data_IF_772201475905
#
_entry.id   IF_772201475905
#
_cell.length_a   1.000
_cell.length_b   1.000
_cell.length_c   1.000
_cell.angle_alpha   90.00
_cell.angle_beta   90.00
_cell.angle_gamma   90.00
#
_symmetry.space_group_name_H-M   'P 1'
#
loop_
_entity.id
_entity.type
_entity.pdbx_description
1 polymer ?
#
# COMPACT_ATOMS: atom_id res chain seq x y z
N UNK A 1 24.00 -14.47 6.74
CA UNK A 1 22.78 -14.40 7.43
C UNK A 1 22.42 -13.19 7.32
N UNK A 2 22.82 -11.90 7.44
CA UNK A 2 22.12 -10.85 7.11
C UNK A 2 21.21 -10.64 5.83
N UNK A 3 21.56 -10.92 4.65
CA UNK A 3 20.85 -11.03 3.88
C UNK A 3 19.74 -11.45 3.28
N UNK A 4 19.23 -12.69 4.19
CA UNK A 4 17.86 -13.08 4.15
C UNK A 4 16.53 -12.06 5.19
N UNK A 5 17.74 -11.25 6.05
CA UNK A 5 16.75 -10.24 6.92
C UNK A 5 16.69 -9.01 6.05
N UNK A 6 18.13 -8.33 5.48
CA UNK A 6 18.10 -6.68 5.03
C UNK A 6 17.54 -6.99 3.61
N UNK A 7 17.71 -7.66 3.01
CA UNK A 7 16.35 -8.34 1.20
C UNK A 7 15.02 -7.79 1.55
N UNK A 8 14.41 -8.49 2.32
CA UNK A 8 13.03 -8.43 2.65
C UNK A 8 12.65 -6.68 3.44
N UNK A 9 13.35 -6.26 4.18
CA UNK A 9 13.46 -4.86 4.68
C UNK A 9 13.30 -3.91 3.39
N UNK A 10 14.66 -3.87 2.73
CA UNK A 10 14.73 -2.84 2.10
C UNK A 10 13.35 -3.10 0.94
N UNK A 11 13.23 -4.81 0.28
CA UNK A 11 11.98 -4.93 -0.89
C UNK A 11 10.40 -3.75 0.32
N UNK A 12 10.26 -3.87 1.61
CA UNK A 12 9.08 -3.15 2.32
C UNK A 12 9.14 -1.60 2.02
N UNK A 13 10.97 -0.76 2.66
CA UNK A 13 11.05 0.21 2.25
C UNK A 13 10.90 0.88 0.43
N UNK A 14 11.01 -0.09 -0.21
CA UNK A 14 10.76 0.34 -1.96
C UNK A 14 9.81 0.64 -1.63
N UNK A 15 8.21 -0.30 -1.15
CA UNK A 15 6.94 -0.06 -1.22
C UNK A 15 6.68 1.14 -0.89
N UNK A 16 7.12 1.66 0.56
CA UNK A 16 6.78 2.56 1.30
C UNK A 16 7.57 4.19 0.23
N UNK A 17 8.80 4.16 0.00
CA UNK A 17 9.08 5.09 -1.48
C UNK A 17 7.95 5.11 -2.11
N UNK A 18 7.79 4.31 -3.14
CA UNK A 18 6.86 4.23 -4.03
C UNK A 18 5.54 5.05 -3.87
N UNK A 19 5.09 4.76 -2.68
CA UNK A 19 3.59 5.14 -2.49
C UNK A 19 4.14 6.73 -1.60
N UNK A 20 5.58 6.61 -0.94
CA UNK A 20 5.47 8.32 -0.83
C UNK A 20 5.56 8.99 -1.83
N UNK A 21 6.18 8.90 -3.24
CA UNK A 21 6.42 9.70 -4.36
C UNK A 21 4.94 9.90 -4.83
N UNK A 22 4.13 8.20 -4.58
CA UNK A 22 2.66 8.63 -4.83
C UNK A 22 1.84 10.05 -4.22
N UNK A 23 2.37 10.48 -3.41
CA UNK A 23 1.71 11.73 -2.83
C UNK A 23 2.09 13.02 -3.23
N UNK A 24 3.42 13.03 -3.78
CA UNK A 24 3.67 14.07 -4.85
C UNK A 24 2.48 14.10 -6.33
N UNK A 25 2.01 12.69 -6.62
CA UNK A 25 0.82 12.89 -7.79
C UNK A 25 -0.79 12.88 -7.42
N UNK A 26 -0.36 13.79 -5.91
CA UNK A 26 -1.92 13.83 -5.15
C UNK A 26 -2.51 12.86 -4.67
N UNK A 27 -1.86 11.63 -4.60
CA UNK A 27 -2.53 10.56 -4.03
C UNK A 27 -2.99 10.33 -2.49
N UNK A 28 -3.92 9.77 -2.19
CA UNK A 28 -4.03 9.43 -0.51
C UNK A 28 -3.30 8.57 0.02
N UNK A 29 -2.96 8.69 1.31
CA UNK A 29 -1.88 7.90 2.01
C UNK A 29 -2.33 6.85 1.98
N UNK A 30 -3.18 6.08 2.04
CA UNK A 30 -3.95 4.98 1.96
C UNK A 30 -2.88 4.10 3.13
N UNK A 31 -2.66 2.58 2.10
CA UNK A 31 -1.89 2.02 3.30
C UNK A 31 -0.13 2.35 3.46
N UNK A 32 0.01 3.75 3.39
CA UNK A 32 1.01 3.89 3.47
C UNK A 32 1.43 3.88 5.05
N UNK A 33 0.96 4.48 6.14
CA UNK A 33 0.93 4.15 7.63
C UNK A 33 1.50 2.93 7.81
N UNK A 34 0.72 1.99 7.48
CA UNK A 34 0.62 0.71 7.70
C UNK A 34 1.90 -0.17 7.31
N UNK A 35 2.23 0.23 6.01
CA UNK A 35 3.86 -0.08 5.33
C UNK A 35 4.71 -0.19 5.79
N UNK A 36 4.85 1.42 6.47
CA UNK A 36 5.73 2.47 7.31
C UNK A 36 5.97 1.33 8.77
N UNK A 37 4.71 1.16 9.71
CA UNK A 37 5.34 0.41 10.44
C UNK A 37 5.54 -0.84 10.25
N UNK A 38 5.00 -1.64 9.39
CA UNK A 38 5.89 -3.21 9.04
C UNK A 38 7.86 -2.94 8.77
N UNK A 39 7.81 -1.99 7.46
CA UNK A 39 8.90 -1.89 7.34
C UNK A 39 9.78 -1.45 8.76
N UNK A 40 9.58 -0.04 8.93
CA UNK A 40 10.16 -0.35 10.69
C UNK A 40 10.23 -1.08 11.68
N UNK A 41 9.41 -1.87 12.16
CA UNK A 41 9.43 -3.25 12.45
C UNK A 41 10.34 -3.95 12.02
N UNK A 42 10.32 -4.36 10.82
CA UNK A 42 11.15 -5.45 10.22
C UNK A 42 12.75 -4.73 10.09
N UNK A 43 12.97 -3.14 10.03
CA UNK A 43 14.09 -2.89 10.64
C UNK A 43 15.00 -3.19 11.86
N UNK A 44 13.97 -2.75 12.19
CA UNK A 44 14.06 -3.08 14.08
C UNK A 44 14.50 -4.26 14.39
N UNK A 45 13.97 -5.52 13.66
CA UNK A 45 14.31 -6.77 13.63
C UNK A 45 15.46 -7.30 12.70
N UNK A 46 16.22 -6.33 12.54
CA UNK A 46 18.07 -6.79 11.76
C UNK A 46 18.87 -6.95 13.18
N UNK A 47 19.47 -8.45 13.46
CA UNK A 47 20.16 -8.37 14.71
C UNK A 47 21.38 -7.52 15.01
N UNK A 48 21.86 -6.94 13.92
CA UNK A 48 22.83 -5.55 14.53
C UNK A 48 22.26 -4.60 15.19
N UNK A 49 21.31 -4.37 13.93
CA UNK A 49 19.84 -3.34 14.88
C UNK A 49 19.18 -3.36 16.07
N UNK A 50 18.55 -4.42 16.19
CA UNK A 50 17.87 -4.99 17.03
C UNK A 50 18.68 -5.33 18.55
N UNK A 51 19.95 -5.80 18.68
CA UNK A 51 21.15 -5.67 19.29
C UNK A 51 21.70 -4.46 19.99
N UNK A 52 21.68 -3.64 19.11
CA UNK A 52 21.89 -2.02 19.51
C UNK A 52 21.41 -1.85 20.04
N UNK A 53 20.10 -1.36 19.13
CA UNK A 53 18.78 -0.56 20.04
C UNK A 53 18.29 -1.07 21.55
N UNK A 54 18.14 -2.07 21.58
CA UNK A 54 17.47 -3.13 22.94
C UNK A 54 18.64 -2.62 23.98
N UNK A 55 20.12 -2.53 23.84
CA UNK A 55 20.89 -2.47 24.91
C UNK A 55 20.63 -0.87 25.60
N UNK A 56 20.60 -0.03 24.56
CA UNK A 56 19.80 0.98 25.21
C UNK A 56 18.90 0.93 25.69
N UNK A 57 17.79 0.46 25.40
CA UNK A 57 16.63 -0.11 26.06
C UNK A 57 16.98 -0.54 27.42
N UNK A 58 17.74 -1.41 27.53
CA UNK A 58 18.45 -1.81 29.07
C UNK A 58 18.75 -3.44 29.01
N UNK A 59 18.15 -3.81 27.53
CA UNK A 59 19.02 -4.89 27.33
C UNK A 59 17.65 -6.15 27.64
N UNK A 60 16.63 -5.72 28.24
CA UNK A 60 15.26 -6.77 28.70
C UNK A 60 14.42 -7.33 27.42
N UNK A 61 14.98 -7.22 26.34
CA UNK A 61 13.85 -7.42 25.00
C UNK A 61 12.99 -6.58 24.91
N UNK A 62 12.89 -5.44 25.37
CA UNK A 62 11.65 -4.71 25.48
C UNK A 62 11.35 -4.17 23.94
N UNK A 63 12.05 -4.47 23.26
CA UNK A 63 12.87 -4.16 21.42
C UNK A 63 11.63 -4.99 21.06
N UNK A 64 11.98 -6.25 21.28
CA UNK A 64 10.70 -7.22 20.78
C UNK A 64 9.58 -6.97 21.15
N UNK A 65 9.19 -6.63 22.11
CA UNK A 65 7.69 -6.16 21.92
C UNK A 65 7.37 -5.23 21.25
N UNK A 66 8.09 -4.12 21.24
CA UNK A 66 7.62 -3.00 20.49
C UNK A 66 7.78 -3.28 18.98
N UNK A 67 8.93 -4.45 18.03
CA UNK A 67 8.50 -4.94 17.09
C UNK A 67 7.44 -5.16 16.96
N UNK A 68 6.79 -6.22 17.64
CA UNK A 68 5.68 -7.25 17.78
C UNK A 68 4.19 -6.66 17.56
N UNK A 69 4.84 -5.47 18.53
CA UNK A 69 3.09 -4.35 18.61
C UNK A 69 3.59 -3.80 16.86
N UNK A 70 4.58 -2.91 17.03
CA UNK A 70 4.81 -2.40 15.11
C UNK A 70 3.95 -2.94 14.03
N UNK A 71 4.50 -4.31 14.33
CA UNK A 71 4.35 -5.42 13.06
C UNK A 71 2.91 -5.76 13.24
N UNK A 72 2.03 -5.92 14.55
CA UNK A 72 0.63 -6.56 14.46
C UNK A 72 -0.17 -5.13 14.40
N UNK A 73 0.25 -4.03 14.80
CA UNK A 73 -0.73 -2.75 14.45
C UNK A 73 -0.67 -2.34 13.23
N UNK A 74 0.47 -2.57 12.33
CA UNK A 74 0.82 -2.24 10.82
C UNK A 74 -0.30 -3.29 10.18
N UNK A 75 0.05 -4.58 10.65
CA UNK A 75 -0.76 -5.62 9.23
C UNK A 75 -2.19 -5.47 9.71
N UNK A 76 -2.48 -4.99 11.10
CA UNK A 76 -4.36 -5.12 11.39
C UNK A 76 -4.77 -4.07 10.38
N UNK A 77 -3.95 -2.83 10.38
CA UNK A 77 -4.47 -1.36 9.52
C UNK A 77 -4.04 -1.74 8.05
N UNK A 78 -3.17 -2.38 7.48
CA UNK A 78 -3.00 -3.07 6.51
C UNK A 78 -4.20 -3.95 5.87
N UNK A 79 -5.04 -4.76 6.32
CA UNK A 79 -5.67 -5.52 6.30
C UNK A 79 -7.19 -4.92 6.27
N UNK A 80 -7.08 -3.92 7.33
CA UNK A 80 -8.39 -2.94 7.42
C UNK A 80 -8.73 -2.62 6.03
N UNK A 81 -7.28 -1.42 5.79
CA UNK A 81 -7.52 -0.45 4.43
C UNK A 81 -7.86 -1.51 3.46
N UNK A 82 -7.57 -3.18 2.70
CA UNK A 82 -7.46 -3.71 2.07
C UNK A 82 -9.32 -4.16 2.14
N UNK A 83 -9.71 -4.52 2.77
CA UNK A 83 -11.09 -4.89 3.57
C UNK A 83 -11.94 -4.12 3.36
N UNK A 84 -11.68 -2.36 3.14
CA UNK A 84 -12.84 -1.58 2.75
C UNK A 84 -12.67 -1.52 1.49
N UNK A 85 -11.80 -1.84 0.44
CA UNK A 85 -12.15 -1.98 -1.16
C UNK A 85 -13.52 -3.29 -0.88
N UNK A 86 -12.83 -4.58 -0.64
CA UNK A 86 -13.82 -5.58 -0.48
C UNK A 86 -15.18 -5.47 -0.21
N UNK A 87 -15.60 -4.23 0.56
CA UNK A 87 -16.94 -3.95 1.46
C UNK A 87 -17.50 -4.54 2.17
N UNK A 88 -16.29 -5.29 3.13
CA UNK A 88 -16.52 -6.40 4.15
C UNK A 88 -15.57 -5.63 5.28
N UNK A 89 -15.87 -4.16 5.62
CA UNK A 89 -15.55 -3.52 7.19
C UNK A 89 -16.03 -3.78 8.18
N UNK A 90 -17.26 -4.43 8.79
CA UNK A 90 -17.68 -5.42 10.13
C UNK A 90 -17.04 -5.74 10.77
N UNK A 91 -15.92 -6.86 10.33
CA UNK A 91 -15.28 -7.45 10.44
C UNK A 91 -14.39 -7.26 11.93
N UNK A 92 -13.67 -5.87 10.65
CA UNK A 92 -12.03 -5.18 11.54
C UNK A 92 -12.37 -5.07 12.66
N UNK A 93 -13.30 -4.72 13.56
CA UNK A 93 -13.44 -4.34 14.99
C UNK A 93 -13.31 -5.41 16.03
N UNK A 94 -13.76 -6.66 15.39
CA UNK A 94 -13.22 -7.71 15.59
C UNK A 94 -11.70 -8.35 16.45
N UNK A 95 -11.23 -8.19 14.94
CA UNK A 95 -9.63 -8.52 14.88
C UNK A 95 -9.03 -6.82 15.35
N UNK A 96 -9.50 -6.02 15.44
CA UNK A 96 -8.82 -5.05 16.02
C UNK A 96 -8.96 -5.63 18.14
N UNK A 97 -10.05 -5.90 18.35
CA UNK A 97 -10.51 -6.25 19.57
C UNK A 97 -9.59 -7.68 19.82
N UNK A 98 -9.38 -8.71 19.11
CA UNK A 98 -8.24 -9.62 19.15
C UNK A 98 -6.68 -9.13 19.87
N UNK A 99 -6.49 -8.48 18.72
CA UNK A 99 -5.31 -7.59 18.32
C UNK A 99 -4.86 -6.91 19.47
N UNK A 100 -5.59 -6.07 20.38
CA UNK A 100 -4.99 -5.84 21.73
C UNK A 100 -5.47 -6.31 22.46
N UNK A 101 -6.50 -7.62 22.93
CA UNK A 101 -6.30 -8.34 23.80
C UNK A 101 -4.35 -9.34 23.60
N UNK A 102 -4.00 -9.84 22.54
CA UNK A 102 -3.12 -10.46 22.47
C UNK A 102 -1.88 -9.50 22.82
N UNK A 103 -1.91 -7.99 22.20
CA UNK A 103 -0.97 -7.47 22.38
C UNK A 103 -0.83 -6.72 24.33
N UNK A 104 -1.93 -7.13 25.28
CA UNK A 104 -1.84 -6.82 26.29
C UNK A 104 -1.56 -8.43 26.74
N UNK A 105 -1.76 -9.51 26.10
CA UNK A 105 -1.22 -10.59 27.11
C UNK A 105 0.33 -10.80 26.22
N UNK A 106 0.81 -10.46 25.66
CA UNK A 106 1.59 -10.47 25.47
C UNK A 106 3.07 -9.13 26.31
N UNK A 107 2.37 -7.96 26.44
CA UNK A 107 3.05 -7.20 27.52
C UNK A 107 3.37 -7.88 28.92
N UNK A 108 2.18 -8.61 28.98
CA UNK A 108 2.22 -9.26 30.96
C UNK A 108 3.21 -10.52 30.94
N UNK A 109 3.30 -11.25 29.93
CA UNK A 109 4.05 -12.85 29.50
C UNK A 109 5.41 -12.19 29.81
N UNK A 110 5.79 -11.05 28.61
CA UNK A 110 7.06 -10.53 28.77
C UNK A 110 7.76 -10.02 30.09
N UNK A 111 6.60 -9.54 30.77
CA UNK A 111 7.18 -8.85 31.87
C UNK A 111 7.41 -9.60 33.16
N UNK A 112 6.32 -10.95 33.43
CA UNK A 112 6.69 -11.97 33.93
C UNK A 112 7.69 -12.95 33.83
N UNK A 113 8.46 -12.60 32.52
CA UNK A 113 9.71 -13.49 31.86
C UNK A 113 10.72 -13.19 32.20
N UNK A 114 11.89 -14.36 32.54
CA UNK A 114 13.18 -13.79 32.97
C UNK A 114 13.87 -13.61 31.69
N UNK A 115 13.91 -12.74 30.88
CA UNK A 115 14.71 -12.04 29.37
C UNK A 115 15.94 -11.56 29.85
N UNK A 116 16.30 -11.35 30.78
CA UNK A 116 18.08 -10.62 31.04
C UNK A 116 18.98 -10.87 30.06
N UNK A 117 19.66 -9.48 29.11
CA UNK A 117 20.03 -9.89 28.03
C UNK A 117 19.73 -9.74 27.13
N UNK A 118 20.29 -8.86 25.74
CA UNK A 118 19.86 -8.65 24.38
C UNK A 118 19.90 -9.99 23.66
N UNK A 119 19.30 -10.54 23.22
CA UNK A 119 19.03 -11.76 22.65
C UNK A 119 18.30 -11.84 20.57
N UNK A 120 19.76 -11.87 19.92
CA UNK A 120 19.30 -11.89 18.51
C UNK A 120 18.37 -12.95 18.53
N UNK A 121 18.20 -13.90 18.61
CA UNK A 121 17.37 -15.30 18.63
C UNK A 121 16.65 -14.90 19.70
N UNK A 122 15.93 -14.79 19.68
CA UNK A 122 14.88 -14.10 21.13
C UNK A 122 14.12 -15.58 21.05
N UNK A 123 13.97 -16.49 20.40
CA UNK A 123 13.12 -18.03 20.14
C UNK A 123 14.24 -19.16 21.07
N UNK A 124 15.41 -18.57 20.14
CA UNK A 124 16.73 -20.21 20.87
C UNK A 124 17.33 -19.19 21.73
N UNK A 125 17.31 -18.33 22.39
CA UNK A 125 17.66 -17.96 23.90
C UNK A 125 16.80 -18.07 24.72
N UNK A 126 15.27 -18.42 24.47
CA UNK A 126 15.13 -17.75 25.97
C UNK A 126 13.63 -19.14 25.65
N UNK A 127 13.34 -19.88 24.73
CA UNK A 127 12.47 -20.95 23.97
C UNK A 127 12.48 -21.88 24.98
N UNK A 128 12.98 -22.09 26.28
CA UNK A 128 13.17 -23.15 27.07
C UNK A 128 11.88 -22.42 28.37
N UNK A 129 11.60 -21.28 28.57
CA UNK A 129 10.62 -20.87 29.21
C UNK A 129 9.31 -20.75 28.73
N UNK A 130 8.25 -21.49 29.43
CA UNK A 130 6.62 -21.46 28.65
C UNK A 130 5.93 -20.24 28.81
N UNK A 131 6.71 -19.03 29.40
CA UNK A 131 5.74 -17.79 29.31
C UNK A 131 6.74 -16.91 27.74
N UNK A 132 8.15 -17.41 27.73
CA UNK A 132 8.08 -16.74 26.18
C UNK A 132 7.52 -17.46 25.13
N UNK A 133 7.39 -19.00 25.18
CA UNK A 133 6.66 -19.81 24.30
C UNK A 133 5.40 -18.80 23.79
N UNK A 134 4.68 -18.78 24.96
CA UNK A 134 3.55 -18.42 25.33
C UNK A 134 3.27 -16.70 24.17
N UNK A 135 4.35 -16.03 24.96
CA UNK A 135 4.37 -14.65 24.18
C UNK A 135 4.75 -14.50 23.01
N UNK A 136 5.81 -15.47 22.16
CA UNK A 136 5.63 -15.46 20.92
C UNK A 136 4.45 -16.37 20.66
N UNK A 137 3.89 -17.55 20.72
CA UNK A 137 2.59 -17.96 20.47
C UNK A 137 1.42 -17.09 20.10
N UNK A 138 1.45 -15.88 20.85
CA UNK A 138 0.18 -14.93 21.22
C UNK A 138 0.93 -13.88 19.72
N UNK A 139 1.84 -13.91 19.92
CA UNK A 139 2.39 -12.97 18.27
C UNK A 139 2.13 -13.43 17.01
N UNK A 140 2.59 -14.95 17.12
CA UNK A 140 2.25 -15.45 15.50
C UNK A 140 1.07 -16.44 15.46
N UNK A 141 0.01 -16.19 16.41
CA UNK A 141 -1.47 -16.79 16.44
C UNK A 141 -1.84 -15.57 15.87
N UNK A 142 -1.55 -14.16 16.57
CA UNK A 142 -2.54 -12.52 15.91
C UNK A 142 -1.62 -12.37 14.20
N UNK A 143 -0.86 -12.58 14.50
CA UNK A 143 0.02 -12.61 12.75
C UNK A 143 -0.82 -13.78 12.02
N UNK A 144 -0.79 -14.61 12.27
CA UNK A 144 -1.79 -15.95 11.15
C UNK A 144 -2.90 -15.54 11.09
N UNK A 145 -3.67 -14.69 12.35
CA UNK A 145 -5.57 -14.54 12.10
C UNK A 145 -5.51 -13.87 11.02
N UNK A 146 -4.59 -12.42 11.15
CA UNK A 146 -4.57 -11.21 10.03
C UNK A 146 -4.45 -12.03 8.78
N UNK A 147 -3.04 -12.37 8.32
CA UNK A 147 -2.60 -12.88 7.31
C UNK A 147 -3.84 -13.93 6.50
N UNK A 148 -4.15 -14.60 7.46
CA UNK A 148 -5.12 -15.62 6.76
C UNK A 148 -6.72 -15.11 6.45
N UNK A 149 -6.91 -13.96 7.59
CA UNK A 149 -8.24 -13.80 7.17
C UNK A 149 -8.21 -12.30 5.73
N UNK A 150 -7.29 -11.84 5.53
CA UNK A 150 -6.85 -10.72 4.66
C UNK A 150 -6.71 -11.79 3.03
N UNK A 151 -6.16 -12.59 3.57
CA UNK A 151 -5.47 -13.94 2.15
C UNK A 151 -7.21 -14.48 1.82
N UNK A 152 -7.85 -14.93 2.89
CA UNK A 152 -9.64 -15.38 2.25
C UNK A 152 -10.42 -14.05 1.69
N UNK A 153 -10.13 -13.30 2.09
CA UNK A 153 -11.31 -11.98 2.01
C UNK A 153 -10.64 -11.33 0.50
N UNK A 154 -9.42 -11.57 0.53
CA UNK A 154 -8.78 -10.80 -0.99
C UNK A 154 -8.94 -12.02 -1.94
N UNK A 155 -8.80 -13.62 -1.70
CA UNK A 155 -9.37 -14.19 -2.80
C UNK A 155 -10.74 -13.86 -3.04
N UNK A 156 -12.11 -13.86 -1.86
CA UNK A 156 -13.30 -13.55 -2.29
C UNK A 156 -13.59 -12.29 -3.03
N UNK A 157 -12.89 -11.86 -3.16
CA UNK A 157 -13.20 -10.21 -3.67
C UNK A 157 -14.07 -10.46 -5.14
N UNK A 158 -14.74 -9.25 -5.09
CA UNK A 158 -15.13 -9.34 -6.64
C UNK A 158 -14.47 -8.83 -7.69
N UNK A 159 -14.14 -9.40 -8.52
CA UNK A 159 -13.30 -9.24 -9.45
C UNK A 159 -13.34 -8.42 -10.97
N UNK A 160 -14.90 -7.74 -10.63
CA UNK A 160 -15.73 -7.70 -12.15
C UNK A 160 -15.04 -5.79 -11.93
N UNK A 161 -14.52 -5.56 -12.98
CA UNK A 161 -13.53 -4.33 -13.61
C UNK A 161 -12.44 -3.78 -12.58
N UNK A 162 -11.90 -5.17 -11.91
CA UNK A 162 -10.14 -4.98 -12.07
C UNK A 162 -9.71 -4.88 -12.74
N UNK A 163 -8.42 -4.06 -13.33
CA UNK A 163 -7.65 -3.84 -14.14
C UNK A 163 -6.54 -5.14 -13.87
N UNK A 164 -5.83 -5.41 -15.04
CA UNK A 164 -4.97 -6.79 -15.05
C UNK A 164 -3.61 -6.86 -14.04
N UNK A 165 -3.36 -5.41 -14.11
CA UNK A 165 -2.11 -5.51 -12.66
C UNK A 165 -2.95 -5.45 -11.44
N UNK A 166 -4.41 -4.89 -11.28
CA UNK A 166 -4.59 -4.64 -9.84
C UNK A 166 -4.94 -6.47 -9.31
N UNK A 167 -5.60 -6.93 -10.61
CA UNK A 167 -5.80 -8.52 -10.11
C UNK A 167 -4.86 -9.35 -9.88
N UNK A 168 -3.77 -9.28 -10.62
CA UNK A 168 -2.20 -9.90 -10.39
C UNK A 168 -1.67 -9.77 -9.08
N UNK A 169 -1.66 -8.47 -8.96
CA UNK A 169 -0.85 -7.57 -7.37
C UNK A 169 -1.39 -8.45 -6.38
N UNK A 170 -3.32 -8.19 -6.31
CA UNK A 170 -4.09 -8.86 -5.10
C UNK A 170 -4.17 -10.09 -5.79
N UNK A 171 -3.98 -10.68 -6.56
CA UNK A 171 -3.93 -12.55 -6.49
C UNK A 171 -2.23 -12.84 -5.33
N UNK A 172 -1.52 -12.27 -6.38
CA UNK A 172 -0.04 -12.41 -5.39
C UNK A 172 -0.02 -11.95 -3.95
N UNK A 173 -0.31 -10.67 -3.13
CA UNK A 173 -0.73 -10.70 -2.07
C UNK A 173 -1.13 -11.50 -1.11
N UNK A 174 -2.42 -11.90 -2.10
CA UNK A 174 -3.29 -13.25 -1.15
C UNK A 174 -2.57 -14.21 -1.01
N UNK A 175 -1.82 -15.02 -1.59
CA UNK A 175 -0.93 -15.83 -1.81
C UNK A 175 0.61 -15.48 -0.91
N UNK A 176 1.23 -14.44 -0.97
CA UNK A 176 1.74 -14.09 -0.06
C UNK A 176 1.23 -14.45 1.70
N UNK A 177 -0.14 -13.97 1.74
CA UNK A 177 -0.94 -13.97 3.40
C UNK A 177 -0.89 -16.09 3.64
N UNK A 178 -0.91 -16.16 2.35
CA UNK A 178 -1.01 -17.89 2.52
C UNK A 178 0.42 -18.34 3.05
N UNK A 179 1.31 -17.49 2.70
CA UNK A 179 2.74 -18.07 2.23
C UNK A 179 3.28 -17.58 3.97
N UNK A 180 2.75 -16.03 4.45
CA UNK A 180 2.55 -15.61 6.17
C UNK A 180 1.94 -16.86 6.74
N UNK A 181 0.69 -17.19 6.36
CA UNK A 181 0.04 -18.32 7.88
C UNK A 181 1.17 -19.31 7.94
N UNK A 182 1.45 -20.10 7.31
CA UNK A 182 2.27 -20.95 6.49
C UNK A 182 3.36 -20.73 7.52
N UNK A 183 4.62 -19.90 7.46
CA UNK A 183 5.42 -19.52 8.03
C UNK A 183 5.38 -19.41 9.76
N UNK A 184 3.90 -18.81 9.77
CA UNK A 184 3.19 -18.60 11.47
C UNK A 184 3.50 -20.28 11.52
N UNK A 185 2.79 -20.41 11.18
CA UNK A 185 2.24 -22.43 11.44
C UNK A 185 4.13 -23.27 11.76
N UNK A 186 4.70 -22.79 10.83
CA UNK A 186 6.02 -23.83 10.93
C UNK A 186 6.56 -23.23 12.33
N UNK A 187 6.70 -21.54 12.62
CA UNK A 187 7.42 -21.21 13.91
C UNK A 187 6.47 -21.70 14.95
N UNK A 188 5.11 -21.48 14.99
CA UNK A 188 4.50 -22.00 16.40
C UNK A 188 5.00 -23.68 16.52
N UNK A 189 5.00 -24.61 15.44
CA UNK A 189 5.43 -25.86 15.88
C UNK A 189 7.16 -25.97 16.35
N UNK A 190 7.81 -25.06 15.70
CA UNK A 190 9.52 -24.86 16.55
C UNK A 190 9.04 -24.40 17.73
N UNK A 191 8.66 -23.48 18.21
CA UNK A 191 8.39 -23.08 19.77
C UNK A 191 7.88 -24.24 20.12
N UNK A 192 6.84 -24.84 19.47
CA UNK A 192 6.31 -26.45 20.66
C UNK A 192 7.37 -27.58 20.36
N UNK A 193 8.23 -27.64 19.59
CA UNK A 193 9.60 -28.40 19.91
C UNK A 193 10.44 -28.40 20.62
N UNK A 194 10.71 -26.70 20.87
CA UNK A 194 11.42 -26.29 21.65
C UNK A 194 11.40 -26.40 23.17
N UNK A 195 10.09 -26.39 23.80
CA UNK A 195 9.76 -26.52 25.09
C UNK A 195 9.49 -28.12 25.48
N UNK A 196 9.55 -28.75 24.64
CA UNK A 196 9.45 -30.27 24.48
C UNK A 196 10.67 -30.39 24.51
N UNK A 197 11.31 -30.74 23.93
CA UNK A 197 13.02 -30.65 23.85
C UNK A 197 13.90 -29.95 25.46
N UNK A 198 13.19 -29.26 25.47
CA UNK A 198 13.86 -28.72 27.02
C UNK A 198 15.21 -27.38 26.10
N UNK A 199 15.30 -27.00 24.93
CA UNK A 199 16.13 -26.24 24.69
C UNK A 199 17.07 -26.37 23.84
N UNK A 200 17.41 -27.91 23.50
CA UNK A 200 18.68 -28.50 23.26
C UNK A 200 18.41 -29.22 21.65
N UNK A 201 16.70 -29.58 21.12
CA UNK A 201 16.80 -29.95 19.76
C UNK A 201 16.49 -28.52 18.86
N UNK A 202 17.55 -28.09 18.55
CA UNK A 202 17.38 -26.84 17.52
C UNK A 202 17.13 -27.64 15.98
N UNK A 203 16.54 -27.89 14.71
CA UNK A 203 16.23 -28.29 13.87
C UNK A 203 16.63 -26.97 13.00
N UNK A 204 17.91 -26.87 12.43
CA UNK A 204 18.58 -25.80 11.46
C UNK A 204 17.28 -25.83 10.29
N UNK A 205 16.74 -27.08 9.87
CA UNK A 205 15.79 -27.10 8.87
C UNK A 205 14.46 -26.26 8.89
N UNK A 206 14.18 -26.27 10.45
CA UNK A 206 12.47 -25.86 10.30
C UNK A 206 13.20 -23.85 10.40
N UNK A 207 14.16 -23.58 11.07
CA UNK A 207 14.78 -22.39 11.19
C UNK A 207 14.86 -21.50 9.68
N UNK A 208 15.36 -22.66 8.25
CA UNK A 208 15.99 -21.90 7.10
C UNK A 208 14.44 -22.32 6.59
N UNK A 209 13.50 -23.26 6.69
CA UNK A 209 11.86 -23.17 6.67
C UNK A 209 10.99 -22.17 6.69
N UNK A 210 11.39 -21.50 7.96
CA UNK A 210 10.48 -20.45 8.32
C UNK A 210 11.33 -18.81 7.67
N UNK A 211 12.54 -18.94 7.55
CA UNK A 211 13.28 -17.39 7.02
C UNK A 211 12.73 -17.58 5.32
N UNK A 212 12.73 -18.83 4.76
CA UNK A 212 12.54 -18.67 3.24
C UNK A 212 10.89 -18.48 3.06
N UNK A 213 10.18 -19.08 3.92
CA UNK A 213 8.78 -19.01 3.85
C UNK A 213 8.49 -16.81 4.07
N UNK A 214 9.35 -16.51 5.33
CA UNK A 214 8.97 -15.42 5.70
C UNK A 214 9.50 -14.11 4.25
N UNK A 215 10.75 -14.71 3.93
CA UNK A 215 11.52 -13.64 2.62
C UNK A 215 10.17 -14.04 1.46
N UNK A 216 9.67 -15.68 1.12
CA UNK A 216 8.65 -15.04 -0.10
C UNK A 216 7.09 -14.49 0.38
N UNK A 217 6.91 -14.30 1.66
CA UNK A 217 5.70 -13.74 2.07
C UNK A 217 6.26 -12.48 1.93
N UNK A 218 7.03 -11.75 2.00
CA UNK A 218 7.16 -10.53 1.95
C UNK A 218 7.68 -9.85 0.68
N UNK A 219 8.13 -10.64 -0.16
CA UNK A 219 8.53 -10.21 -1.72
C UNK A 219 7.20 -10.55 -2.07
N UNK A 220 5.85 -11.42 -1.61
CA UNK A 220 4.16 -11.32 -2.22
C UNK A 220 3.92 -10.23 -2.45
N UNK A 221 3.96 -9.22 -1.08
CA UNK A 221 3.13 -8.30 -0.47
C UNK A 221 3.71 -7.50 -0.69
N UNK A 222 5.04 -7.19 -1.46
CA UNK A 222 5.36 -6.13 -1.82
C UNK A 222 5.45 -5.93 -3.63
N UNK A 223 5.61 -7.12 -3.83
CA UNK A 223 5.01 -7.02 -5.82
C UNK A 223 3.48 -7.11 -5.77
N UNK A 224 2.86 -7.61 -4.64
CA UNK A 224 1.24 -7.06 -4.52
C UNK A 224 0.92 -5.68 -4.40
N UNK A 225 1.83 -5.25 -3.63
CA UNK A 225 1.89 -3.67 -3.58
C UNK A 225 2.05 -2.77 -4.97
N UNK A 226 3.22 -3.08 -5.26
CA UNK A 226 3.95 -2.14 -6.22
C UNK A 226 3.35 -2.50 -8.12
N UNK A 227 3.22 -3.33 -8.04
CA UNK A 227 2.38 -3.99 -9.43
C UNK A 227 1.37 -2.76 -9.42
N UNK A 228 0.13 -2.82 -9.08
CA UNK A 228 -0.72 -2.12 -9.30
C UNK A 228 -0.77 -0.36 -8.86
N UNK A 229 0.42 -0.38 -8.46
CA UNK A 229 0.87 0.98 -7.80
C UNK A 229 1.56 1.41 -8.99
N UNK A 230 2.93 1.01 -10.10
CA UNK A 230 3.15 1.19 -11.15
C UNK A 230 2.28 1.23 -12.16
N UNK A 231 1.13 0.73 -12.33
CA UNK A 231 0.08 0.50 -13.14
C UNK A 231 -1.12 1.83 -13.49
N UNK A 232 -0.98 2.70 -12.01
CA UNK A 232 -1.62 3.68 -11.70
C UNK A 232 -0.54 5.36 -11.91
N UNK A 233 0.85 4.81 -11.75
CA UNK A 233 1.89 5.89 -12.34
C UNK A 233 1.89 5.91 -13.67
N UNK A 234 2.23 4.73 -14.41
CA UNK A 234 1.91 4.64 -15.62
C UNK A 234 0.43 5.48 -16.26
N UNK A 235 -1.03 5.15 -15.93
CA UNK A 235 -1.61 5.67 -16.34
C UNK A 235 -1.93 7.46 -15.80
N UNK A 236 -1.33 7.76 -14.29
CA UNK A 236 -1.43 9.21 -14.55
C UNK A 236 -0.05 9.74 -14.95
N UNK A 237 1.53 9.57 -15.45
CA UNK A 237 1.43 10.09 -16.66
C UNK A 237 0.73 10.50 -18.18
N UNK A 238 0.21 9.18 -18.42
CA UNK A 238 -0.55 9.23 -19.65
C UNK A 238 -1.29 9.89 -19.97
N UNK A 239 -2.15 10.14 -18.89
CA UNK A 239 -3.62 11.86 -18.95
C UNK A 239 -3.03 12.47 -18.49
N UNK A 240 -0.95 12.93 -18.20
CA UNK A 240 -0.54 14.15 -17.93
C UNK A 240 -0.20 14.44 -19.23
N UNK A 241 0.30 13.47 -19.99
CA UNK A 241 0.71 13.85 -21.38
C UNK A 241 -0.19 13.51 -22.43
N UNK A 242 -1.38 12.91 -22.30
CA UNK A 242 -2.65 13.43 -23.60
C UNK A 242 -3.24 14.85 -23.18
N UNK A 243 -3.30 15.04 -21.71
CA UNK A 243 -3.93 16.61 -21.55
C UNK A 243 -3.03 17.50 -21.62
N UNK A 244 -1.63 17.74 -21.95
CA UNK A 244 -0.49 18.92 -22.22
C UNK A 244 -1.05 18.97 -23.64
N UNK A 245 -1.09 17.62 -24.64
CA UNK A 245 -1.38 17.14 -26.02
C UNK A 245 -2.53 17.76 -26.62
N UNK A 246 -3.78 17.72 -25.72
CA UNK A 246 -4.78 18.46 -25.98
C UNK A 246 -4.47 19.81 -25.83
N UNK A 247 -4.38 20.42 -24.70
CA UNK A 247 -3.92 21.74 -24.13
C UNK A 247 -3.09 22.65 -25.73
N UNK A 248 -2.13 21.78 -25.83
CA UNK A 248 -0.72 22.53 -26.57
C UNK A 248 -1.60 22.52 -28.52
N UNK A 249 -2.93 21.57 -28.65
CA UNK A 249 -3.41 21.49 -30.07
C UNK A 249 -4.29 22.71 -29.84
N UNK A 250 -4.86 23.30 -28.71
CA UNK A 250 -6.05 23.80 -28.51
C UNK A 250 -5.44 25.35 -28.50
N UNK A 251 -4.35 25.80 -27.84
CA UNK A 251 -3.76 26.76 -27.77
C UNK A 251 -3.43 27.73 -28.86
N UNK A 252 -2.93 27.30 -30.26
CA UNK A 252 -3.41 28.26 -31.55
C UNK A 252 -4.90 28.64 -31.61
N UNK A 253 -5.64 28.05 -31.18
CA UNK A 253 -6.72 27.99 -31.87
C UNK A 253 -7.40 29.08 -30.82
N UNK A 254 -7.43 28.87 -29.42
CA UNK A 254 -8.00 29.42 -28.56
C UNK A 254 -6.80 31.32 -28.99
N UNK A 255 -5.40 30.92 -28.74
CA UNK A 255 -5.44 32.76 -29.28
C UNK A 255 -5.55 33.09 -30.33
N UNK A 256 -5.82 32.65 -31.44
CA UNK A 256 -6.82 33.33 -32.59
C UNK A 256 -8.08 33.34 -32.13
N UNK A 257 -8.84 32.99 -31.36
CA UNK A 257 -10.16 33.46 -30.96
C UNK A 257 -10.06 34.77 -29.98
N UNK A 258 -9.01 34.57 -28.96
CA UNK A 258 -9.04 36.00 -28.00
C UNK A 258 -8.67 37.17 -28.77
N UNK A 259 -8.44 37.18 -30.48
CA UNK A 259 -8.37 38.03 -30.59
C UNK A 259 -9.06 38.77 -31.72
N UNK A 260 -10.63 38.04 -31.21
CA UNK A 260 -11.71 38.18 -32.11
C UNK A 260 -12.48 39.08 -31.27
N UNK A 261 -13.80 39.58 -32.08
CA UNK A 261 -14.33 40.75 -30.76
C UNK A 261 -15.56 39.79 -30.07
N UNK A 262 -16.14 38.38 -30.86
CA UNK A 262 -16.51 37.86 -29.82
C UNK A 262 -15.97 37.07 -28.71
N UNK A 263 -14.60 36.69 -28.90
CA UNK A 263 -13.15 36.35 -28.09
C UNK A 263 -13.00 37.75 -26.80
N UNK A 264 -13.22 38.45 -27.25
CA UNK A 264 -13.07 39.36 -26.09
C UNK A 264 -14.51 39.76 -25.38
N UNK A 265 -15.32 39.41 -25.82
CA UNK A 265 -16.84 39.25 -25.34
C UNK A 265 -16.65 38.62 -24.12
N UNK A 266 -16.24 36.91 -24.33
CA UNK A 266 -16.23 36.05 -23.84
C UNK A 266 -15.45 35.67 -22.82
N UNK A 267 -14.31 36.33 -22.93
CA UNK A 267 -13.44 36.51 -22.15
C UNK A 267 -13.21 36.85 -20.32
N UNK A 268 -14.19 37.48 -20.53
CA UNK A 268 -14.94 38.90 -18.89
C UNK A 268 -15.46 37.32 -18.46
N UNK A 269 -16.25 36.56 -19.19
CA UNK A 269 -16.59 35.48 -18.19
C UNK A 269 -15.89 34.10 -17.68
N UNK A 270 -14.90 33.79 -18.61
CA UNK A 270 -14.59 32.38 -18.60
C UNK A 270 -12.84 32.67 -17.90
N UNK A 271 -12.14 33.52 -17.35
CA UNK A 271 -10.48 33.72 -16.81
C UNK A 271 -9.92 33.23 -17.38
N UNK A 272 -9.77 33.24 -18.38
CA UNK A 272 -8.74 32.11 -19.12
C UNK A 272 -7.50 32.97 -19.47
N UNK A 273 -6.30 31.84 -19.19
CA UNK A 273 -4.77 32.24 -18.69
C UNK A 273 -4.62 31.59 -20.37
N UNK A 274 -3.53 31.99 -21.14
CA UNK A 274 -2.91 31.39 -22.14
C UNK A 274 -1.11 31.08 -21.49
N UNK A 275 -1.16 31.03 -20.07
CA UNK A 275 -0.21 30.51 -19.11
C UNK A 275 0.15 28.95 -19.18
N UNK A 276 1.24 28.38 -19.10
CA UNK A 276 1.46 27.11 -19.56
C UNK A 276 1.13 26.35 -18.28
N UNK A 277 0.02 26.75 -17.67
CA UNK A 277 -0.50 25.54 -16.94
C UNK A 277 -1.53 24.09 -17.26
N UNK A 278 -0.46 22.88 -17.09
CA UNK A 278 -0.98 21.87 -17.66
C UNK A 278 -2.19 21.57 -16.50
N UNK A 279 -3.12 21.67 -15.96
CA UNK A 279 -4.53 21.83 -15.45
C UNK A 279 -5.67 21.54 -16.15
N UNK A 280 -6.47 20.65 -15.23
CA UNK A 280 -8.13 19.80 -15.93
C UNK A 280 -8.82 20.84 -16.11
N UNK A 281 -9.09 22.35 -15.29
CA UNK A 281 -9.46 23.21 -14.92
C UNK A 281 -8.84 24.15 -16.44
N UNK A 282 -8.00 24.38 -17.06
CA UNK A 282 -7.70 25.09 -17.88
C UNK A 282 -8.18 24.37 -19.04
N UNK A 283 -7.89 23.01 -19.40
CA UNK A 283 -8.88 22.37 -20.75
C UNK A 283 -10.21 22.83 -20.41
N UNK A 284 -11.22 22.07 -19.26
CA UNK A 284 -12.08 22.37 -19.00
C UNK A 284 -12.89 23.99 -19.63
N UNK A 285 -11.75 25.33 -19.34
CA UNK A 285 -12.22 26.49 -19.35
C UNK A 285 -11.82 27.27 -20.69
N UNK A 286 -11.31 26.29 -21.48
CA UNK A 286 -10.70 26.28 -22.52
C UNK A 286 -12.00 25.98 -23.75
N UNK A 287 -12.45 24.75 -23.23
CA UNK A 287 -13.65 23.91 -24.04
C UNK A 287 -14.48 24.85 -23.72
N UNK A 288 -15.10 25.66 -22.64
CA UNK A 288 -16.62 26.39 -22.71
C UNK A 288 -16.04 27.70 -23.24
N UNK A 289 -15.01 28.03 -23.17
CA UNK A 289 -14.78 29.74 -23.72
C UNK A 289 -14.81 28.65 -25.60
N UNK A 290 -14.28 28.06 -26.10
CA UNK A 290 -14.65 27.90 -27.52
C UNK A 290 -16.20 27.67 -28.06
N UNK A 291 -16.84 26.77 -26.94
CA UNK A 291 -17.95 26.49 -27.08
C UNK A 291 -18.93 28.05 -26.93
N UNK A 292 -18.59 28.46 -26.62
CA UNK A 292 -19.21 29.98 -26.13
C UNK A 292 -19.53 31.03 -27.47
N UNK A 293 -17.84 30.77 -28.35
CA UNK A 293 -17.75 31.48 -29.60
C UNK A 293 -18.34 30.53 -30.59
N UNK A 294 -18.55 28.99 -30.73
CA UNK A 294 -19.25 28.83 -31.29
C UNK A 294 -20.75 28.83 -31.57
N UNK A 295 -21.24 29.09 -30.16
CA UNK A 295 -22.82 29.60 -30.39
C UNK A 295 -23.17 31.34 -30.58
N UNK A 296 -21.69 32.10 -30.10
CA UNK A 296 -22.06 33.24 -30.68
C UNK A 296 -21.89 33.49 -32.04
N UNK A 297 -20.47 32.93 -33.24
CA UNK A 297 -19.87 32.69 -34.53
C UNK A 297 -20.00 31.36 -34.81
N UNK A 298 -20.08 30.86 -35.19
CA UNK A 298 -19.77 29.83 -35.99
C UNK A 298 -18.82 29.41 -37.01
N UNK A 299 -18.51 30.63 -38.04
CA UNK A 299 -18.06 30.91 -38.98
C UNK A 299 -16.48 30.75 -38.40
N UNK A 300 -16.60 31.65 -37.16
CA UNK A 300 -14.63 31.66 -36.57
C UNK A 300 -14.27 30.19 -36.56
N UNK A 301 -14.78 29.28 -36.58
CA UNK A 301 -13.97 27.84 -36.32
C UNK A 301 -14.06 27.25 -37.36
N UNK A 302 -12.59 27.31 -38.11
CA UNK A 302 -12.71 25.91 -39.66
C UNK A 302 -12.93 24.33 -39.22
N UNK A 303 -13.38 23.64 -40.37
CA UNK A 303 -13.71 22.23 -40.16
C UNK A 303 -13.08 21.78 -39.44
N UNK A 304 -11.26 21.69 -39.78
CA UNK A 304 -10.52 21.29 -38.89
C UNK A 304 -10.76 21.00 -37.62
N UNK A 305 -10.76 22.77 -37.52
CA UNK A 305 -10.70 23.54 -35.72
C UNK A 305 -11.73 22.15 -34.83
N UNK A 306 -12.70 22.69 -36.05
CA UNK A 306 -14.27 21.85 -35.02
C UNK A 306 -14.04 20.18 -35.00
N UNK A 307 -13.26 19.34 -35.45
CA UNK A 307 -12.46 18.35 -35.46
C UNK A 307 -11.93 18.15 -34.75
N UNK A 308 -11.05 18.80 -34.17
CA UNK A 308 -9.51 18.43 -33.44
C UNK A 308 -10.19 18.82 -31.79
N UNK A 309 -11.77 19.90 -31.77
CA UNK A 309 -12.17 20.05 -30.88
C UNK A 309 -13.33 19.25 -30.32
N UNK A 310 -13.80 18.33 -32.10
CA UNK A 310 -14.64 17.22 -31.26
C UNK A 310 -14.19 16.00 -30.98
N UNK A 311 -12.90 15.84 -31.37
CA UNK A 311 -12.04 14.48 -30.71
C UNK A 311 -11.56 14.74 -29.75
N UNK A 312 -11.11 16.14 -29.39
CA UNK A 312 -10.67 16.00 -28.09
C UNK A 312 -11.82 16.16 -26.80
N UNK A 313 -12.97 16.22 -27.06
CA UNK A 313 -14.40 16.33 -26.10
C UNK A 313 -14.89 14.84 -26.32
N UNK A 314 -14.73 14.29 -27.48
CA UNK A 314 -15.19 12.81 -26.89
C UNK A 314 -14.33 11.80 -26.38
N UNK A 315 -13.28 12.21 -26.02
CA UNK A 315 -12.15 11.78 -25.50
C UNK A 315 -12.54 12.05 -23.84
N UNK A 316 -13.21 13.67 -23.65
CA UNK A 316 -13.50 14.13 -22.43
C UNK A 316 -14.55 13.71 -21.91
N UNK A 317 -15.67 13.49 -22.63
CA UNK A 317 -16.73 12.54 -21.93
C UNK A 317 -16.79 11.04 -21.73
N UNK A 318 -15.97 10.04 -22.95
CA UNK A 318 -15.53 8.99 -21.85
C UNK A 318 -14.62 8.92 -21.04
N UNK A 319 -14.12 10.17 -20.79
CA UNK A 319 -13.15 10.04 -19.81
C UNK A 319 -14.15 10.23 -18.10
N UNK A 320 -15.12 11.00 -18.29
CA UNK A 320 -16.18 11.75 -17.51
C UNK A 320 -17.29 10.87 -17.14
N UNK A 321 -17.42 9.73 -18.13
CA UNK A 321 -18.87 9.04 -18.25
C UNK A 321 -18.51 8.25 -16.80
N UNK A 322 -19.53 7.96 -15.67
CA UNK A 322 -19.60 7.20 -14.72
C UNK A 322 -19.37 5.52 -14.77
N UNK A 323 -18.64 5.01 -15.67
CA UNK A 323 -18.37 3.58 -15.27
C UNK A 323 -18.06 3.35 -13.65
N UNK A 324 -18.57 3.33 -12.93
CA UNK A 324 -18.87 2.07 -11.89
C UNK A 324 -17.95 2.05 -10.86
N UNK A 325 -16.66 3.49 -11.52
CA UNK A 325 -15.49 3.29 -10.34
C UNK A 325 -15.51 3.45 -9.14
N UNK A 326 -16.20 3.13 -8.09
CA UNK A 326 -16.59 2.96 -6.52
C UNK A 326 -16.11 1.81 -6.04
N UNK A 327 -14.58 1.25 -6.68
CA UNK A 327 -14.09 0.35 -6.02
C UNK A 327 -12.41 0.42 -5.60
N UNK A 328 -12.21 2.00 -6.29
CA UNK A 328 -10.55 1.85 -6.33
C UNK A 328 -10.50 2.98 -5.65
N UNK A 329 -11.34 4.03 -5.24
CA UNK A 329 -11.01 5.24 -4.54
C UNK A 329 -10.16 5.33 -3.13
N UNK A 330 -9.82 4.15 -2.79
CA UNK A 330 -9.86 4.22 -0.71
C UNK A 330 -8.18 3.04 -0.47
N UNK A 331 -7.50 2.92 -1.61
CA UNK A 331 -6.27 1.70 -0.97
C UNK A 331 -5.41 2.87 -1.57
#
# INVERSE_FOLDING_TARGET
MTALQVIPVLVLWSVVGVRLLGLAFGWKPGILGAVFLVALAATLNIDPVYLAVDRYLGGWNLLNLIVHLLMGIGMTDLSRLLLRVTGRARRIKVLICVGAVLAAAQMVLLLISNTQGSAASFTDTFGDQPTIALYQGTFFAWFGMISGYTGVETLRRDRAGESRTFRIGFDLLSAGCFVGVAAAALKMFEISTEIRGGGENYDDALILGYRILLAAMVTGFAVGFILPTIGRIRSALRARAVRRSDLDALRPIVRRLMETSEGQRSMGAASISLESRTSKTQLYRWFIFIGDIRVLDPKLLSQQENRTIDEIGTRIEHHHSPARNTAASGV
#
